data_IF_307959899823
#
_entry.id   IF_307959899823
#
_cell.length_a   1.000
_cell.length_b   1.000
_cell.length_c   1.000
_cell.angle_alpha   90.00
_cell.angle_beta   90.00
_cell.angle_gamma   90.00
#
_symmetry.space_group_name_H-M   'P 1'
#
loop_
_entity.id
_entity.type
_entity.pdbx_description
1 polymer ?
#
# COMPACT_ATOMS: atom_id res chain seq x y z
N UNK A 1 -25.12 0.39 -6.67
CA UNK A 1 -25.80 -0.51 -7.85
C UNK A 1 -26.64 0.97 -7.90
N UNK A 2 -27.15 1.51 -6.89
CA UNK A 2 -28.37 2.35 -7.10
C UNK A 2 -27.62 3.83 -7.12
N UNK A 3 -26.64 4.47 -6.61
CA UNK A 3 -25.58 5.12 -6.38
C UNK A 3 -25.30 6.11 -7.95
N UNK A 4 -25.01 4.87 -8.81
CA UNK A 4 -24.21 5.09 -10.11
C UNK A 4 -25.56 4.89 -11.21
N UNK A 5 -26.97 4.95 -10.73
CA UNK A 5 -28.00 4.63 -11.48
C UNK A 5 -27.94 5.00 -13.05
N UNK A 6 -27.70 6.30 -12.62
CA UNK A 6 -27.98 7.39 -13.73
C UNK A 6 -26.63 7.78 -14.34
N UNK A 7 -25.49 7.75 -13.83
CA UNK A 7 -24.49 7.72 -14.26
C UNK A 7 -23.64 7.04 -16.29
N UNK A 8 -23.72 7.59 -17.15
CA UNK A 8 -23.64 6.72 -18.51
C UNK A 8 -22.28 5.70 -18.24
N UNK A 9 -21.56 5.79 -17.45
CA UNK A 9 -20.19 4.94 -17.28
C UNK A 9 -20.45 3.86 -16.17
N UNK A 10 -21.21 3.75 -15.90
CA UNK A 10 -21.66 2.72 -14.88
C UNK A 10 -20.97 1.40 -15.16
N UNK A 11 -20.71 0.60 -16.37
CA UNK A 11 -20.02 -0.28 -16.21
C UNK A 11 -18.63 -0.03 -16.18
N UNK A 12 -18.07 1.05 -16.49
CA UNK A 12 -16.64 1.25 -16.10
C UNK A 12 -16.37 1.40 -14.51
N UNK A 13 -17.65 2.40 -13.74
CA UNK A 13 -17.18 2.16 -12.73
C UNK A 13 -17.27 0.65 -12.06
N UNK A 14 -18.10 -0.23 -12.45
CA UNK A 14 -18.66 -1.83 -11.50
C UNK A 14 -16.95 -2.71 -12.34
N UNK A 15 -16.58 -2.12 -13.18
CA UNK A 15 -14.74 -2.93 -13.58
C UNK A 15 -14.01 -2.46 -12.84
N UNK A 16 -13.38 -1.55 -12.21
CA UNK A 16 -12.60 -0.69 -11.67
C UNK A 16 -12.85 -0.75 -9.93
N UNK A 17 -14.40 -1.25 -9.28
CA UNK A 17 -14.15 -1.87 -7.76
C UNK A 17 -13.78 -3.48 -7.88
N UNK A 18 -14.28 -4.23 -9.15
CA UNK A 18 -13.98 -5.96 -8.91
C UNK A 18 -12.65 -5.60 -9.15
N UNK A 19 -12.51 -4.21 -10.37
CA UNK A 19 -10.30 -4.96 -9.92
C UNK A 19 -9.85 -4.51 -8.73
N UNK A 20 -10.21 -3.59 -8.14
CA UNK A 20 -9.96 -2.78 -6.83
C UNK A 20 -10.37 -4.08 -5.95
N UNK A 21 -11.27 -4.80 -5.92
CA UNK A 21 -11.72 -6.11 -5.10
C UNK A 21 -10.60 -6.95 -5.08
N UNK A 22 -10.28 -7.50 -6.19
CA UNK A 22 -9.13 -7.95 -7.11
C UNK A 22 -8.08 -8.35 -6.06
N UNK A 23 -7.18 -7.21 -6.57
CA UNK A 23 -6.07 -6.00 -6.01
C UNK A 23 -6.18 -6.39 -4.47
N UNK A 24 -7.20 -5.87 -3.63
CA UNK A 24 -7.22 -6.15 -1.85
C UNK A 24 -7.05 -7.74 -1.57
N UNK A 25 -7.41 -8.66 -2.72
CA UNK A 25 -7.89 -10.06 -1.87
C UNK A 25 -6.59 -10.39 -2.10
N UNK A 26 -5.78 -10.16 -3.61
CA UNK A 26 -4.63 -10.53 -3.64
C UNK A 26 -3.32 -9.93 -2.58
N UNK A 27 -3.83 -8.73 -2.10
CA UNK A 27 -2.88 -8.58 -0.60
C UNK A 27 -3.17 -9.33 0.21
N UNK A 28 -4.38 -9.37 1.03
CA UNK A 28 -4.64 -9.95 2.36
C UNK A 28 -4.13 -11.16 2.03
N UNK A 29 -4.61 -11.88 1.09
CA UNK A 29 -4.32 -13.86 0.78
C UNK A 29 -2.98 -13.88 0.58
N UNK A 30 -1.72 -13.20 0.53
CA UNK A 30 -0.56 -13.43 0.09
C UNK A 30 0.13 -14.10 1.36
N UNK A 31 0.98 -14.75 1.06
CA UNK A 31 1.88 -15.79 1.40
C UNK A 31 3.49 -15.65 1.71
N UNK A 32 3.42 -14.40 0.78
CA UNK A 32 5.17 -14.25 0.32
C UNK A 32 5.00 -12.30 0.18
N UNK A 33 6.24 -11.73 0.78
CA UNK A 33 6.13 -10.22 0.37
C UNK A 33 6.10 -10.17 -1.36
N UNK A 34 6.28 -10.70 -2.28
CA UNK A 34 6.32 -10.34 -3.41
C UNK A 34 4.74 -10.41 -4.09
N UNK A 35 4.07 -11.28 -4.06
CA UNK A 35 2.75 -11.11 -3.78
C UNK A 35 1.76 -9.63 -3.35
N UNK A 36 2.37 -9.41 -1.77
CA UNK A 36 1.65 -8.60 -1.02
C UNK A 36 1.45 -7.23 -1.68
N UNK A 37 3.52 -7.12 -2.65
CA UNK A 37 3.43 -5.61 -2.60
C UNK A 37 2.95 -6.39 -4.01
N UNK A 38 2.53 -6.83 -5.07
CA UNK A 38 1.81 -7.17 -6.30
C UNK A 38 0.28 -6.49 -5.75
N UNK A 39 -0.42 -7.18 -4.87
CA UNK A 39 -1.48 -6.81 -4.78
C UNK A 39 -1.39 -5.04 -4.20
N UNK A 40 -0.97 -4.92 -3.34
CA UNK A 40 -0.40 -3.40 -3.06
C UNK A 40 -0.38 -2.44 -4.12
N UNK A 41 0.11 -2.76 -5.02
CA UNK A 41 0.92 -1.49 -6.18
C UNK A 41 -0.75 -1.93 -7.11
N UNK A 42 -1.55 -3.37 -7.04
CA UNK A 42 -2.18 -3.07 -7.73
C UNK A 42 -3.86 -2.39 -6.87
N UNK A 43 -3.94 -2.02 -5.68
CA UNK A 43 -5.20 -1.64 -5.09
C UNK A 43 -4.31 0.15 -5.25
N UNK A 44 -2.90 0.22 -5.19
CA UNK A 44 -2.62 2.01 -5.56
C UNK A 44 -2.94 1.95 -6.99
N UNK A 45 -3.06 1.38 -8.22
CA UNK A 45 -3.91 2.12 -9.26
C UNK A 45 -4.66 1.75 -9.10
N UNK A 46 -6.00 0.97 -9.04
CA UNK A 46 -6.82 1.14 -8.80
C UNK A 46 -7.26 2.20 -8.28
N UNK A 47 -7.01 2.87 -7.17
CA UNK A 47 -7.40 3.93 -6.43
C UNK A 47 -7.08 4.85 -6.97
N UNK A 48 -6.07 5.11 -8.19
CA UNK A 48 -5.60 6.69 -9.26
C UNK A 48 -7.17 6.42 -10.06
N UNK A 49 -7.44 5.20 -10.81
CA UNK A 49 -8.40 4.99 -11.43
C UNK A 49 -9.92 5.48 -11.03
N UNK A 50 -10.21 4.93 -9.35
CA UNK A 50 -11.58 5.01 -9.05
C UNK A 50 -11.41 6.70 -8.68
N UNK A 51 -10.43 7.25 -7.81
CA UNK A 51 -10.49 8.90 -7.75
C UNK A 51 -10.97 9.70 -8.50
N UNK A 52 -10.00 9.52 -9.82
CA UNK A 52 -10.34 10.16 -10.92
C UNK A 52 -11.38 9.76 -12.09
N UNK A 53 -12.41 9.19 -11.46
CA UNK A 53 -13.04 8.20 -12.39
C UNK A 53 -14.10 9.49 -13.26
N UNK A 54 -14.19 10.73 -12.74
CA UNK A 54 -15.03 11.89 -13.27
C UNK A 54 -13.45 12.53 -14.27
N UNK A 55 -12.87 12.07 -14.97
CA UNK A 55 -11.87 12.49 -15.45
C UNK A 55 -12.26 13.64 -16.37
N UNK A 56 -13.34 14.57 -16.38
CA UNK A 56 -13.35 15.61 -17.01
C UNK A 56 -13.17 16.86 -16.13
N UNK A 57 -12.96 16.18 -14.48
CA UNK A 57 -13.55 17.08 -13.45
C UNK A 57 -11.64 17.34 -12.87
N UNK A 58 -11.28 18.66 -13.26
CA UNK A 58 -9.95 18.90 -13.15
C UNK A 58 -9.36 18.70 -11.71
N UNK A 59 -10.10 18.55 -10.61
CA UNK A 59 -10.11 18.54 -9.46
C UNK A 59 -9.74 16.95 -9.56
N UNK A 60 -10.73 16.49 -9.98
CA UNK A 60 -10.68 14.81 -9.47
C UNK A 60 -9.49 14.61 -10.11
N UNK A 61 -8.69 15.08 -11.15
CA UNK A 61 -7.76 14.20 -11.70
C UNK A 61 -6.44 15.08 -11.16
N UNK A 62 -6.39 16.00 -10.21
CA UNK A 62 -4.99 16.52 -9.51
C UNK A 62 -5.16 15.75 -8.27
N UNK A 63 -6.55 15.15 -7.89
CA UNK A 63 -6.42 14.46 -6.26
C UNK A 63 -6.26 13.20 -7.01
N UNK A 64 -6.27 12.59 -7.91
CA UNK A 64 -5.87 11.32 -8.28
C UNK A 64 -4.46 11.53 -8.49
N UNK A 65 -4.12 12.18 -9.05
CA UNK A 65 -2.50 12.24 -10.10
C UNK A 65 -2.03 12.46 -7.89
N UNK A 66 -1.97 13.53 -7.13
CA UNK A 66 -2.07 13.53 -5.59
C UNK A 66 -1.39 12.20 -5.21
N UNK A 67 -3.09 11.44 -5.14
CA UNK A 67 -2.96 10.42 -4.40
C UNK A 67 -2.02 9.53 -4.69
N UNK A 68 -1.78 9.22 -6.41
CA UNK A 68 -0.64 8.20 -6.61
C UNK A 68 0.53 8.56 -6.46
N UNK A 69 0.91 9.74 -6.68
CA UNK A 69 2.39 9.93 -6.19
C UNK A 69 2.62 9.77 -4.69
N UNK A 70 2.36 9.99 -3.80
CA UNK A 70 2.25 10.34 -2.67
C UNK A 70 2.40 8.76 -1.89
N UNK A 71 1.25 7.86 -2.28
CA UNK A 71 1.37 6.57 -2.45
C UNK A 71 2.71 5.83 -2.63
N UNK A 72 3.32 6.12 -3.98
CA UNK A 72 4.33 6.11 -4.54
C UNK A 72 5.70 6.03 -4.02
N UNK A 73 5.86 7.30 -2.93
CA UNK A 73 7.04 6.96 -1.88
C UNK A 73 6.96 6.39 -1.00
N UNK A 74 5.51 6.24 -0.48
CA UNK A 74 5.16 5.12 0.78
C UNK A 74 5.88 3.69 0.20
N UNK A 75 5.34 3.54 -1.35
CA UNK A 75 5.76 1.79 -2.32
C UNK A 75 7.17 1.83 -2.50
N UNK A 76 8.01 3.14 -2.25
CA UNK A 76 9.20 2.52 -2.99
C UNK A 76 10.15 2.25 -1.07
N UNK A 77 9.64 3.22 -0.28
CA UNK A 77 9.95 2.51 0.91
C UNK A 77 9.83 0.76 1.11
N UNK A 78 8.50 0.96 1.13
CA UNK A 78 8.22 -0.80 0.97
C UNK A 78 8.98 -1.85 0.54
N UNK A 79 9.27 -1.10 -1.15
CA UNK A 79 10.17 -2.51 -1.75
C UNK A 79 11.51 -2.21 -1.63
N UNK A 80 12.32 -1.22 -0.75
CA UNK A 80 13.95 -1.03 -0.31
C UNK A 80 13.55 -2.45 0.97
N UNK A 81 12.28 -2.56 2.13
CA UNK A 81 12.32 -3.45 2.84
C UNK A 81 11.93 -4.93 2.53
N UNK A 82 11.50 -4.96 1.42
CA UNK A 82 11.30 -6.43 0.34
C UNK A 82 12.96 -6.57 -0.12
N UNK A 83 13.27 -5.60 -0.58
CA UNK A 83 15.10 -6.23 -0.84
C UNK A 83 15.57 -6.18 -0.26
N UNK A 84 16.17 -5.58 1.08
CA UNK A 84 16.70 -6.08 2.20
C UNK A 84 16.26 -7.40 2.62
N UNK A 85 15.08 -7.53 2.99
CA UNK A 85 14.72 -8.99 3.48
C UNK A 85 15.56 -10.18 2.68
N UNK A 86 15.33 -9.75 1.34
CA UNK A 86 15.10 -10.75 0.29
C UNK A 86 17.44 -10.96 0.39
N UNK A 87 17.83 -9.72 0.27
CA UNK A 87 19.09 -9.70 0.44
C UNK A 87 19.80 -10.24 1.50
N UNK A 88 19.44 -10.20 2.20
CA UNK A 88 19.90 -10.75 3.98
C UNK A 88 19.72 -12.02 4.34
N UNK A 89 18.57 -12.29 3.85
CA UNK A 89 17.80 -13.64 4.37
C UNK A 89 17.42 -14.89 3.00
N UNK A 90 17.62 -14.45 1.79
CA UNK A 90 17.62 -14.99 0.54
C UNK A 90 16.27 -15.29 0.37
N UNK A 91 15.43 -15.21 1.17
CA UNK A 91 13.80 -16.07 0.96
C UNK A 91 12.83 -14.14 1.19
N UNK A 92 11.81 -14.80 0.29
CA UNK A 92 10.62 -13.57 0.46
C UNK A 92 9.26 -14.07 1.34
N UNK A 93 9.40 -15.50 1.62
CA UNK A 93 8.20 -16.21 2.59
C UNK A 93 8.26 -15.75 3.71
N UNK A 94 6.70 -15.80 4.20
CA UNK A 94 6.86 -14.49 5.14
C UNK A 94 7.13 -16.04 6.78
N UNK A 95 6.56 -16.60 6.31
CA UNK A 95 7.17 -18.06 7.58
C UNK A 95 8.44 -18.30 7.99
N UNK A 96 9.31 -18.14 6.74
CA UNK A 96 10.92 -18.35 6.72
C UNK A 96 11.81 -17.49 6.80
N UNK A 97 10.56 -15.93 6.79
CA UNK A 97 11.52 -14.72 7.26
C UNK A 97 11.30 -14.72 8.45
N UNK A 98 10.25 -15.58 9.17
CA UNK A 98 10.07 -14.89 10.59
C UNK A 98 10.88 -15.78 11.31
N UNK A 99 10.95 -17.41 10.99
CA UNK A 99 11.94 -17.99 11.88
C UNK A 99 13.11 -17.63 11.64
N UNK A 100 13.51 -16.60 10.90
CA UNK A 100 15.25 -16.58 10.83
C UNK A 100 15.46 -14.87 11.41
N UNK A 101 14.27 -14.47 11.98
CA UNK A 101 14.47 -13.00 12.23
C UNK A 101 15.01 -12.95 14.23
N UNK A 102 15.15 -13.84 14.77
CA UNK A 102 15.64 -14.18 16.48
C UNK A 102 17.04 -14.61 15.79
N UNK A 103 17.42 -14.77 14.95
CA UNK A 103 18.73 -15.14 15.22
C UNK A 103 19.88 -14.17 15.12
N UNK A 104 19.06 -13.14 14.11
CA UNK A 104 19.56 -11.87 13.43
C UNK A 104 19.20 -10.77 14.45
N UNK A 105 18.90 -10.58 15.23
CA UNK A 105 18.23 -9.56 15.93
C UNK A 105 19.46 -8.46 16.31
N UNK A 106 19.96 -9.12 16.87
CA UNK A 106 21.88 -8.00 17.01
C UNK A 106 22.84 -7.88 16.09
N UNK A 107 22.27 -8.18 14.55
CA UNK A 107 22.94 -7.97 13.31
C UNK A 107 23.37 -6.67 13.03
N UNK A 108 24.18 -6.08 13.02
CA UNK A 108 25.26 -4.38 12.92
C UNK A 108 24.99 -4.54 11.20
N UNK A 109 24.58 -3.41 10.10
CA UNK A 109 24.98 -2.90 8.91
C UNK A 109 25.19 -1.97 9.10
N UNK A 110 26.23 -1.64 8.13
CA UNK A 110 26.33 -0.05 7.90
C UNK A 110 25.64 0.47 6.38
N UNK A 111 25.09 1.18 6.55
CA UNK A 111 24.10 1.76 5.55
C UNK A 111 23.75 3.41 5.53
N UNK A 112 24.49 3.80 4.73
CA UNK A 112 25.02 5.22 4.49
C UNK A 112 25.84 5.99 5.11
N UNK A 113 27.26 4.81 5.61
CA UNK A 113 27.88 5.57 6.69
C UNK A 113 27.47 5.41 8.11
N UNK A 114 26.29 4.74 8.69
CA UNK A 114 26.07 4.66 9.68
C UNK A 114 25.97 3.37 9.89
N UNK A 115 26.15 3.37 11.41
CA UNK A 115 25.78 1.65 11.90
C UNK A 115 24.35 1.59 12.41
N UNK A 116 23.98 0.78 11.46
CA UNK A 116 22.25 0.33 12.33
C UNK A 116 21.85 -1.11 11.94
N UNK A 117 21.32 -1.13 13.26
CA UNK A 117 20.45 -2.85 13.38
C UNK A 117 20.00 -2.84 12.35
N UNK A 118 20.35 -4.14 11.49
CA UNK A 118 19.25 -4.72 9.92
C UNK A 118 17.87 -4.71 9.96
N UNK A 119 17.15 -5.18 11.21
CA UNK A 119 16.17 -5.50 11.84
C UNK A 119 15.17 -4.10 11.75
N UNK A 120 15.93 -3.45 12.03
CA UNK A 120 15.47 -1.86 12.85
C UNK A 120 15.60 -1.42 11.50
N UNK A 121 15.89 -1.25 10.31
CA UNK A 121 16.25 -1.06 8.72
C UNK A 121 14.99 -1.55 8.43
N UNK A 122 14.68 -3.06 8.23
CA UNK A 122 14.31 -3.20 7.57
C UNK A 122 12.19 -3.25 7.92
N UNK A 123 12.43 -3.07 9.28
CA UNK A 123 10.88 -1.94 9.73
C UNK A 123 10.68 -0.86 9.35
N UNK A 124 11.81 0.14 9.81
CA UNK A 124 11.79 1.57 9.14
C UNK A 124 11.08 1.26 7.66
N UNK A 125 11.60 0.61 6.84
CA UNK A 125 11.16 0.79 5.10
C UNK A 125 10.08 0.08 5.15
N UNK A 126 9.82 -0.62 5.70
CA UNK A 126 8.02 -1.59 5.41
C UNK A 126 7.51 -0.08 6.23
N UNK A 127 7.56 0.28 7.56
CA UNK A 127 6.75 0.77 7.96
C UNK A 127 6.32 2.55 7.23
N UNK A 128 7.27 3.01 6.10
CA UNK A 128 7.30 4.17 5.10
C UNK A 128 6.23 3.74 4.47
N UNK A 129 6.58 2.23 4.02
CA UNK A 129 4.89 1.86 2.90
C UNK A 129 3.71 1.94 3.32
N UNK A 130 3.78 1.45 4.70
CA UNK A 130 2.46 1.16 5.43
C UNK A 130 2.13 3.21 6.17
N UNK A 131 2.73 3.94 6.14
CA UNK A 131 2.37 5.40 6.30
C UNK A 131 1.75 5.97 5.28
N UNK A 132 2.31 5.36 3.54
CA UNK A 132 1.56 5.94 2.87
C UNK A 132 0.41 5.59 2.20
N UNK A 133 0.10 4.23 2.79
CA UNK A 133 -1.64 4.01 2.63
C UNK A 133 -2.49 3.90 3.76
N UNK A 134 -1.67 4.24 4.46
CA UNK A 134 -2.88 4.92 5.79
C UNK A 134 -2.51 6.07 6.39
N UNK A 135 -2.23 6.98 5.32
CA UNK A 135 -2.04 8.21 5.07
C UNK A 135 -2.10 8.87 6.74
N UNK A 136 -0.78 8.23 6.75
CA UNK A 136 0.43 8.72 8.37
C UNK A 136 1.05 9.76 8.34
N UNK A 137 1.75 10.39 9.30
CA UNK A 137 2.74 11.73 9.56
C UNK A 137 3.24 11.66 8.19
N UNK A 138 3.20 12.80 7.79
CA UNK A 138 3.88 13.38 6.29
C UNK A 138 3.00 12.96 5.01
N UNK A 139 2.32 12.05 4.88
CA UNK A 139 1.96 11.11 3.65
C UNK A 139 0.81 11.23 3.43
N UNK A 140 -0.15 11.86 4.57
CA UNK A 140 -1.87 12.35 4.74
C UNK A 140 -2.28 12.94 3.71
N UNK A 141 -1.18 13.73 3.19
CA UNK A 141 -2.02 15.24 2.48
C UNK A 141 -2.79 14.60 0.86
N UNK A 142 -3.03 13.44 1.01
CA UNK A 142 -3.52 13.14 -0.54
C UNK A 142 -5.16 12.29 0.48
N UNK A 143 -5.42 12.14 0.96
CA UNK A 143 -6.74 11.66 1.96
C UNK A 143 -7.88 12.62 1.95
N UNK A 144 -7.73 13.72 2.20
CA UNK A 144 -8.36 14.60 2.04
C UNK A 144 -8.82 14.82 0.86
N UNK A 145 -8.24 15.25 -0.52
CA UNK A 145 -8.34 14.99 -1.85
C UNK A 145 -9.37 14.00 -2.16
N UNK A 146 -8.84 12.85 -1.73
CA UNK A 146 -9.68 11.43 -2.49
C UNK A 146 -10.99 11.54 -2.92
N UNK A 147 -11.26 12.24 -1.68
CA UNK A 147 -12.95 12.50 -2.02
C UNK A 147 -13.62 13.16 -2.32
N UNK A 148 -12.89 13.84 -3.97
CA UNK A 148 -13.51 13.91 -5.02
C UNK A 148 -14.00 12.50 -5.95
N UNK A 149 -13.50 11.47 -6.17
CA UNK A 149 -14.24 10.55 -6.24
C UNK A 149 -15.65 10.27 -5.34
N UNK A 150 -16.60 9.23 -6.59
CA UNK A 150 -17.76 9.08 -6.14
C UNK A 150 -17.77 8.19 -4.52
N UNK A 151 -18.58 8.89 -3.86
CA UNK A 151 -19.17 8.41 -2.63
C UNK A 151 -18.97 6.94 -2.43
N UNK A 152 -19.14 6.15 -3.03
CA UNK A 152 -18.88 4.78 -2.75
C UNK A 152 -17.46 3.97 -2.93
N UNK A 153 -16.92 5.21 -3.36
CA UNK A 153 -15.64 4.78 -3.87
C UNK A 153 -14.55 5.35 -2.59
N UNK A 154 -15.23 6.88 -1.83
CA UNK A 154 -14.47 7.27 -0.91
C UNK A 154 -14.69 6.69 0.07
N UNK A 155 -16.21 5.62 0.32
CA UNK A 155 -16.27 4.61 1.47
C UNK A 155 -15.03 3.41 1.56
N UNK A 156 -15.13 3.20 0.40
CA UNK A 156 -14.17 1.82 -0.06
C UNK A 156 -12.97 2.06 0.34
N UNK A 157 -12.21 2.96 -0.06
CA UNK A 157 -10.70 3.87 -0.02
C UNK A 157 -10.61 3.72 1.08
N UNK A 158 -10.98 4.77 2.05
CA UNK A 158 -10.70 5.61 3.49
C UNK A 158 -11.07 4.45 4.28
N UNK A 159 -12.57 4.06 4.83
CA UNK A 159 -13.03 3.00 5.66
C UNK A 159 -12.38 1.31 5.73
N UNK A 160 -12.85 1.00 4.65
CA UNK A 160 -12.65 -0.65 4.76
C UNK A 160 -11.14 -0.97 4.22
N UNK A 161 -10.46 -0.64 3.00
CA UNK A 161 -9.44 -1.58 2.41
C UNK A 161 -8.12 -0.94 2.56
N UNK A 162 -8.33 0.44 1.36
CA UNK A 162 -6.67 1.03 1.55
C UNK A 162 -6.13 1.41 2.31
N UNK A 163 -6.83 2.11 3.53
CA UNK A 163 -6.31 3.12 4.47
C UNK A 163 -5.75 1.76 5.38
N UNK A 164 -6.25 0.51 5.74
CA UNK A 164 -6.53 -0.28 6.58
C UNK A 164 -5.36 -1.15 5.87
N UNK A 165 -4.70 -1.21 4.48
CA UNK A 165 -3.62 -2.13 4.39
C UNK A 165 -2.48 -1.53 4.85
N UNK A 166 -1.96 -0.58 5.39
CA UNK A 166 -0.88 -0.31 6.11
C UNK A 166 -0.91 -0.85 7.54
N UNK A 167 -1.84 -1.16 8.32
CA UNK A 167 -2.77 -1.49 9.81
C UNK A 167 -2.18 -3.20 9.24
N UNK A 168 -2.90 -3.30 8.35
CA UNK A 168 -2.72 -5.34 7.63
C UNK A 168 -1.01 -5.42 7.02
N UNK A 169 -0.49 -4.92 7.06
CA UNK A 169 1.25 -4.68 6.81
C UNK A 169 2.02 -5.41 8.64
N UNK A 170 1.68 -3.83 9.18
CA UNK A 170 2.36 -3.73 10.39
C UNK A 170 1.90 -5.26 11.32
N UNK A 171 0.42 -5.57 11.36
CA UNK A 171 -0.26 -6.67 11.76
C UNK A 171 0.20 -7.86 11.52
N UNK A 172 0.53 -8.16 10.21
CA UNK A 172 1.32 -9.38 9.37
C UNK A 172 2.69 -9.80 9.48
N UNK A 173 3.47 -8.38 9.81
CA UNK A 173 4.49 -8.21 10.08
C UNK A 173 5.41 -8.17 11.48
N UNK A 174 4.20 -8.46 12.20
CA UNK A 174 4.41 -8.01 13.67
C UNK A 174 5.49 -8.87 14.73
N UNK A 175 6.05 -10.00 13.65
CA UNK A 175 7.06 -10.48 14.33
C UNK A 175 8.29 -10.04 13.97
N UNK A 176 8.41 -9.16 12.92
CA UNK A 176 9.64 -7.99 12.50
C UNK A 176 9.64 -7.11 13.41
N UNK A 177 8.47 -6.53 13.30
CA UNK A 177 8.63 -5.16 14.60
C UNK A 177 8.39 -5.50 16.09
#
# INVERSE_FOLDING_TARGET
IGYMSHDPHKPRFMSYLSLFTFAMLMLVVSDNFLQLFFGWEGVGLCSYLLIGFWYKKESANNAAIKAFIVNRIGDFGLAIGIFLIFYFFNTINFDEVFSVIPENKDKIIEFLGFEINLITLICFSLFIGAMGKSAQFFLHTWLPDAMEGPTPVSALIHAATMVTAGVFLVVRCSPIF
#
